data_IF_274680993204
#
_entry.id   IF_274680993204
#
_cell.length_a   1.000
_cell.length_b   1.000
_cell.length_c   1.000
_cell.angle_alpha   90.00
_cell.angle_beta   90.00
_cell.angle_gamma   90.00
#
_symmetry.space_group_name_H-M   'P 1'
#
loop_
_entity.id
_entity.type
_entity.pdbx_description
1 polymer ?
#
# COMPACT_ATOMS: atom_id res chain seq x y z
N UNK A 1 -53.05 -14.72 -18.07
CA UNK A 1 -52.34 -14.86 -16.53
C UNK A 1 -50.39 -14.88 -17.49
N UNK A 2 -50.74 -15.34 -18.74
CA UNK A 2 -48.67 -15.51 -18.95
C UNK A 2 -48.48 -13.95 -19.07
N UNK A 3 -49.19 -12.98 -19.12
CA UNK A 3 -48.37 -11.80 -19.62
C UNK A 3 -47.92 -11.41 -18.17
N UNK A 4 -48.69 -11.29 -16.87
CA UNK A 4 -48.27 -10.88 -16.09
C UNK A 4 -47.03 -11.67 -15.04
N UNK A 5 -46.73 -12.67 -15.82
CA UNK A 5 -46.02 -13.55 -15.26
C UNK A 5 -44.72 -13.25 -15.78
N UNK A 6 -44.48 -12.75 -16.58
CA UNK A 6 -43.25 -12.28 -17.17
C UNK A 6 -42.99 -10.66 -16.93
N UNK A 7 -43.70 -10.40 -17.20
CA UNK A 7 -43.45 -8.83 -16.60
C UNK A 7 -42.41 -8.99 -14.85
N UNK A 8 -43.66 -10.00 -13.94
CA UNK A 8 -43.15 -10.36 -12.73
C UNK A 8 -41.49 -10.62 -12.85
N UNK A 9 -40.78 -11.78 -13.73
CA UNK A 9 -39.85 -12.08 -13.94
C UNK A 9 -38.82 -10.88 -14.34
N UNK A 10 -38.75 -10.23 -15.10
CA UNK A 10 -38.58 -9.31 -15.30
C UNK A 10 -38.15 -8.21 -14.57
N UNK A 11 -39.08 -8.22 -13.38
CA UNK A 11 -38.63 -7.28 -12.18
C UNK A 11 -38.05 -7.74 -11.43
N UNK A 12 -37.94 -8.90 -10.99
CA UNK A 12 -37.13 -9.77 -10.16
C UNK A 12 -35.84 -9.65 -10.60
N UNK A 13 -35.43 -10.00 -11.61
CA UNK A 13 -33.94 -10.34 -13.04
C UNK A 13 -33.58 -8.47 -12.46
N UNK A 14 -33.84 -7.95 -12.76
CA UNK A 14 -33.82 -6.10 -12.66
C UNK A 14 -33.48 -6.15 -11.50
N UNK A 15 -34.19 -6.25 -10.16
CA UNK A 15 -33.06 -6.09 -8.92
C UNK A 15 -32.61 -6.53 -8.49
N UNK A 16 -31.91 -8.37 -9.13
CA UNK A 16 -31.05 -8.62 -8.64
C UNK A 16 -29.51 -8.44 -9.38
N UNK A 17 -29.55 -8.03 -10.69
CA UNK A 17 -28.88 -7.04 -11.11
C UNK A 17 -28.52 -5.57 -10.74
N UNK A 18 -29.00 -5.24 -10.38
CA UNK A 18 -29.16 -3.80 -9.34
C UNK A 18 -28.61 -3.90 -7.60
N UNK A 19 -28.63 -5.36 -7.20
CA UNK A 19 -28.04 -5.61 -5.78
C UNK A 19 -26.50 -5.99 -6.31
N UNK A 20 -26.31 -6.78 -7.32
CA UNK A 20 -25.40 -6.94 -7.25
C UNK A 20 -24.39 -5.81 -7.64
N UNK A 21 -24.62 -4.64 -8.38
CA UNK A 21 -23.77 -3.72 -8.88
C UNK A 21 -23.70 -2.58 -7.36
N UNK A 22 -24.48 -2.68 -6.10
CA UNK A 22 -24.45 -2.47 -4.89
C UNK A 22 -23.33 -3.06 -3.95
N UNK A 23 -22.70 -4.28 -3.93
CA UNK A 23 -22.03 -5.17 -2.97
C UNK A 23 -20.48 -4.43 -3.79
N UNK A 24 -20.20 -4.02 -4.35
CA UNK A 24 -18.32 -3.54 -4.34
C UNK A 24 -18.41 -2.61 -3.46
N UNK A 25 -18.49 -2.36 -2.08
CA UNK A 25 -17.65 -2.13 -0.86
C UNK A 25 -15.69 -1.95 -1.53
N UNK A 26 -15.64 -0.94 -2.37
CA UNK A 26 -14.16 -0.44 -2.37
C UNK A 26 -14.05 0.07 -0.99
N UNK A 27 -13.59 -1.21 -0.04
CA UNK A 27 -13.17 -0.58 1.43
C UNK A 27 -12.09 0.55 0.96
N UNK A 28 -12.54 2.00 1.87
CA UNK A 28 -11.62 3.23 2.16
C UNK A 28 -10.41 3.65 2.12
N UNK A 29 -9.83 2.92 0.87
CA UNK A 29 -8.81 3.22 0.07
C UNK A 29 -8.83 4.69 -0.59
N UNK A 30 -8.03 5.55 0.01
CA UNK A 30 -7.87 6.78 -0.23
C UNK A 30 -6.91 7.02 -1.60
N UNK A 31 -5.91 5.95 -1.34
CA UNK A 31 -4.67 6.51 -2.86
C UNK A 31 -3.96 5.14 -2.64
N UNK A 32 -3.36 4.51 -3.58
CA UNK A 32 -2.36 3.38 -3.72
C UNK A 32 -1.29 3.70 -4.94
N UNK A 33 -0.35 3.92 -4.31
CA UNK A 33 0.98 3.79 -5.46
C UNK A 33 2.26 2.36 -5.56
N UNK A 34 2.77 2.37 -6.14
CA UNK A 34 3.65 1.32 -6.08
C UNK A 34 4.62 1.99 -7.29
N UNK A 35 6.21 1.49 -6.77
CA UNK A 35 7.23 1.45 -7.97
C UNK A 35 8.35 0.75 -7.67
N UNK A 36 8.53 -0.19 -8.45
CA UNK A 36 9.68 -0.73 -8.54
C UNK A 36 11.04 -0.37 -8.19
N UNK A 37 12.03 -1.33 -7.58
CA UNK A 37 12.99 -0.61 -7.42
C UNK A 37 14.16 -1.22 -8.17
N UNK A 38 15.50 -0.89 -8.34
CA UNK A 38 16.70 -1.72 -9.33
C UNK A 38 16.88 -2.94 -8.69
N UNK A 39 17.26 -3.40 -9.31
CA UNK A 39 17.73 -5.38 -8.94
C UNK A 39 18.68 -5.10 -7.55
N UNK A 40 19.94 -4.42 -7.67
CA UNK A 40 20.72 -4.37 -6.43
C UNK A 40 20.07 -2.63 -5.93
N UNK A 41 19.17 -2.63 -4.98
CA UNK A 41 18.35 -0.76 -4.81
C UNK A 41 19.46 -1.21 -3.53
N UNK A 42 20.20 0.50 -3.80
CA UNK A 42 20.93 0.83 -3.12
C UNK A 42 20.27 2.30 -2.12
N UNK A 43 21.23 2.65 -1.35
CA UNK A 43 20.27 3.94 -0.46
C UNK A 43 20.70 5.21 -1.13
N UNK A 44 21.06 5.25 -2.42
CA UNK A 44 21.02 6.53 -3.34
C UNK A 44 19.48 6.44 -4.03
N UNK A 45 18.75 5.14 -3.87
CA UNK A 45 17.66 4.64 -5.09
C UNK A 45 16.38 5.25 -3.99
N UNK A 46 16.33 6.33 -3.72
CA UNK A 46 14.75 6.66 -2.63
C UNK A 46 13.84 6.55 -3.75
N UNK A 47 12.64 5.92 -3.23
CA UNK A 47 11.29 5.68 -3.82
C UNK A 47 10.78 7.16 -3.01
N UNK A 48 10.18 7.61 -4.22
CA UNK A 48 9.38 9.20 -3.95
C UNK A 48 8.15 9.36 -4.27
N UNK A 49 6.93 9.37 -3.41
CA UNK A 49 5.62 9.11 -3.60
C UNK A 49 4.91 10.71 -3.89
N UNK A 50 4.71 11.72 -4.82
CA UNK A 50 3.58 12.82 -4.40
C UNK A 50 2.27 11.80 -4.10
N UNK A 51 1.74 12.57 -2.59
CA UNK A 51 0.66 12.27 -2.41
C UNK A 51 -0.96 13.08 -3.42
N UNK A 52 -1.82 12.37 -3.17
CA UNK A 52 -2.88 13.75 -3.05
C UNK A 52 -2.99 14.69 -2.52
N UNK A 53 -4.04 15.89 -2.67
CA UNK A 53 -4.60 16.40 -1.79
C UNK A 53 -5.70 15.68 -0.77
N UNK A 54 -4.86 15.20 0.31
CA UNK A 54 -5.44 14.51 1.25
C UNK A 54 -6.19 15.68 2.54
N UNK A 55 -7.65 15.74 2.85
CA UNK A 55 -8.35 16.68 3.47
C UNK A 55 -7.66 17.13 4.61
N UNK A 56 -7.52 18.42 5.09
CA UNK A 56 -6.97 18.97 5.99
C UNK A 56 -7.80 18.29 6.96
N UNK A 57 -6.96 18.51 8.45
CA UNK A 57 -7.19 17.95 9.67
C UNK A 57 -7.60 16.75 9.90
N UNK A 58 -7.99 15.87 8.59
CA UNK A 58 -8.53 14.06 8.56
C UNK A 58 -7.41 13.55 8.98
N UNK A 59 -7.64 12.71 10.02
CA UNK A 59 -6.46 11.39 9.84
C UNK A 59 -6.65 10.29 8.84
N UNK A 60 -5.43 9.41 8.65
CA UNK A 60 -5.34 8.73 7.81
C UNK A 60 -3.90 7.94 7.80
N UNK A 61 -4.59 6.63 7.64
CA UNK A 61 -4.38 5.04 8.09
C UNK A 61 -2.99 4.99 6.88
N UNK A 62 -1.75 4.87 7.04
CA UNK A 62 -0.72 4.57 6.43
C UNK A 62 -0.29 3.33 5.97
N UNK A 63 0.32 2.69 5.47
CA UNK A 63 0.45 1.24 4.69
C UNK A 63 1.71 1.28 4.14
N UNK A 64 2.73 0.86 4.60
CA UNK A 64 3.62 0.22 3.27
C UNK A 64 3.50 -1.17 2.59
N UNK A 65 3.71 -1.56 1.43
CA UNK A 65 3.84 -2.47 0.76
C UNK A 65 5.39 -3.10 0.08
N UNK A 66 5.53 -3.85 0.56
CA UNK A 66 6.68 -4.45 0.46
C UNK A 66 6.69 -5.93 -0.47
N UNK A 67 7.41 -5.77 -1.84
CA UNK A 67 7.01 -7.06 -2.64
C UNK A 67 8.35 -7.83 -2.47
N UNK A 68 8.39 -9.15 -2.28
CA UNK A 68 9.59 -9.42 -2.86
C UNK A 68 10.02 -10.73 -2.82
N UNK A 69 11.01 -11.02 -2.87
CA UNK A 69 11.42 -12.43 -3.80
C UNK A 69 12.35 -13.22 -2.81
N UNK A 70 12.30 -15.10 -3.16
CA UNK A 70 12.81 -15.84 -2.05
C UNK A 70 14.78 -15.56 -2.64
N UNK A 71 14.98 -14.29 -3.38
CA UNK A 71 16.57 -13.35 -3.31
C UNK A 71 16.89 -12.56 -2.19
N UNK A 72 15.62 -12.71 -2.04
CA UNK A 72 16.11 -11.42 -0.26
C UNK A 72 16.64 -12.44 0.88
N UNK A 73 17.88 -12.24 1.58
CA UNK A 73 18.22 -13.02 2.18
C UNK A 73 18.09 -12.75 3.50
N UNK A 74 18.24 -11.67 3.86
CA UNK A 74 17.44 -11.31 5.38
C UNK A 74 15.95 -11.44 5.76
N UNK A 75 15.80 -11.41 7.14
CA UNK A 75 14.51 -11.91 7.74
C UNK A 75 13.46 -10.23 7.67
N UNK A 76 14.38 -9.32 7.95
CA UNK A 76 13.60 -8.41 8.27
C UNK A 76 14.41 -6.77 7.09
N UNK A 77 13.25 -6.49 6.41
CA UNK A 77 13.86 -5.09 6.10
C UNK A 77 13.77 -4.08 6.60
N UNK A 78 14.88 -3.15 6.67
CA UNK A 78 14.73 -1.74 7.50
C UNK A 78 14.29 -0.50 6.35
N UNK A 79 13.62 0.34 6.50
CA UNK A 79 13.57 1.51 6.09
C UNK A 79 13.41 2.63 6.51
N UNK A 80 13.81 3.83 6.09
CA UNK A 80 13.94 4.82 6.44
C UNK A 80 12.31 5.34 5.72
N UNK A 81 11.64 6.39 6.47
CA UNK A 81 10.04 6.47 5.68
C UNK A 81 10.27 7.94 6.25
N UNK A 82 10.32 9.18 5.26
CA UNK A 82 10.20 10.15 5.45
C UNK A 82 9.08 10.81 4.83
N UNK A 83 8.67 11.72 5.21
CA UNK A 83 7.33 12.48 4.96
C UNK A 83 6.60 14.13 5.73
N UNK A 84 6.38 14.61 4.59
CA UNK A 84 5.68 15.91 4.85
C UNK A 84 4.06 16.09 4.98
N UNK A 85 3.55 14.85 5.43
CA UNK A 85 1.65 14.80 5.57
C UNK A 85 1.07 15.87 6.50
N UNK A 86 2.00 15.97 7.58
CA UNK A 86 0.95 16.61 9.01
C UNK A 86 1.88 18.15 8.77
N UNK A 87 2.77 18.52 8.02
CA UNK A 87 3.40 19.89 8.13
C UNK A 87 4.54 19.90 6.46
N UNK A 88 3.73 20.43 5.57
CA UNK A 88 4.40 20.34 4.35
C UNK A 88 5.58 21.21 4.11
N UNK A 89 6.09 21.89 5.53
CA UNK A 89 7.08 22.81 5.28
C UNK A 89 8.04 21.82 6.10
N UNK A 90 7.50 20.80 6.78
CA UNK A 90 8.63 20.06 7.86
C UNK A 90 9.01 18.56 7.30
N UNK A 91 9.89 17.92 7.15
CA UNK A 91 9.91 16.23 6.87
C UNK A 91 10.20 15.75 8.15
N UNK A 92 9.56 15.10 8.31
CA UNK A 92 9.67 14.07 9.90
C UNK A 92 10.59 12.47 9.13
N UNK A 93 11.21 12.12 9.71
CA UNK A 93 11.46 10.82 9.38
C UNK A 93 11.65 9.81 10.50
N UNK A 94 11.17 8.62 9.97
CA UNK A 94 11.24 7.27 11.30
C UNK A 94 11.98 6.34 10.38
N UNK A 95 12.23 5.20 11.19
CA UNK A 95 12.59 3.64 11.18
C UNK A 95 11.55 2.87 11.22
N UNK A 96 11.26 2.09 10.09
CA UNK A 96 10.12 1.27 9.70
C UNK A 96 10.68 -0.58 9.47
N UNK A 97 10.42 -1.24 10.39
CA UNK A 97 11.07 -2.74 10.26
C UNK A 97 10.05 -3.32 9.37
N UNK A 98 10.20 -4.00 8.75
CA UNK A 98 9.84 -4.47 7.72
C UNK A 98 9.48 -5.93 7.93
N UNK A 99 9.18 -7.39 8.53
CA UNK A 99 9.02 -8.34 8.68
C UNK A 99 8.97 -9.29 7.25
N UNK A 100 9.97 -9.71 6.62
CA UNK A 100 9.45 -10.15 5.11
C UNK A 100 9.63 -11.76 5.24
N UNK A 101 10.29 -12.33 6.70
CA UNK A 101 10.29 -13.65 6.80
C UNK A 101 9.51 -14.03 8.22
N UNK A 102 9.17 -15.64 8.45
CA UNK A 102 8.81 -16.28 9.52
C UNK A 102 10.42 -16.33 10.31
N UNK A 103 10.14 -16.34 11.74
CA UNK A 103 11.29 -16.90 12.83
C UNK A 103 11.96 -18.57 12.01
N UNK A 104 10.88 -19.48 11.17
CA UNK A 104 10.81 -20.50 10.70
C UNK A 104 11.37 -19.88 9.60
N UNK A 105 11.76 -18.95 8.69
CA UNK A 105 12.41 -18.59 7.82
C UNK A 105 11.13 -19.29 6.26
N UNK A 106 10.00 -19.06 6.41
CA UNK A 106 9.15 -18.70 5.52
C UNK A 106 8.93 -17.43 5.13
N UNK A 107 8.64 -17.13 3.77
CA UNK A 107 8.10 -16.15 3.61
C UNK A 107 6.70 -15.41 3.73
N UNK A 108 6.66 -14.16 4.71
CA UNK A 108 5.18 -13.63 4.81
C UNK A 108 4.43 -12.97 3.89
N UNK A 109 3.69 -12.75 3.74
CA UNK A 109 2.76 -12.41 2.84
C UNK A 109 2.04 -12.84 2.03
N UNK A 110 1.14 -12.34 1.20
CA UNK A 110 0.48 -12.93 -0.05
C UNK A 110 1.38 -13.05 -1.17
N UNK A 111 1.22 -13.90 -2.11
CA UNK A 111 1.89 -14.26 -3.22
C UNK A 111 1.98 -15.69 -3.89
N UNK A 112 2.63 -15.67 -5.29
CA UNK A 112 2.11 -17.07 -5.63
C UNK A 112 3.85 -17.24 -6.50
N UNK A 113 4.55 -18.18 -6.77
CA UNK A 113 5.57 -18.31 -7.66
C UNK A 113 6.66 -17.71 -7.13
N UNK A 114 7.01 -17.57 -5.26
CA UNK A 114 8.67 -16.80 -5.13
C UNK A 114 8.16 -15.19 -4.62
N UNK A 115 7.37 -14.50 -5.58
CA UNK A 115 7.44 -12.78 -5.15
C UNK A 115 5.93 -12.36 -3.65
N UNK A 116 6.21 -12.28 -3.18
CA UNK A 116 5.70 -11.93 -1.79
C UNK A 116 5.41 -10.84 -1.52
N UNK A 117 3.82 -10.23 -1.32
CA UNK A 117 3.53 -9.20 -0.42
C UNK A 117 3.30 -8.70 0.42
N UNK A 118 3.96 -8.34 1.29
CA UNK A 118 3.88 -7.72 2.84
C UNK A 118 2.76 -6.65 2.79
N UNK A 119 2.18 -5.96 3.51
CA UNK A 119 1.33 -4.94 4.09
C UNK A 119 2.28 -4.96 5.81
N UNK A 120 2.68 -3.52 5.68
CA UNK A 120 3.16 -3.08 6.82
C UNK A 120 2.89 -1.91 6.81
N UNK A 121 1.89 -1.68 8.60
CA UNK A 121 1.33 -0.80 9.07
C UNK A 121 2.38 0.26 9.67
N UNK A 122 2.38 1.40 9.04
CA UNK A 122 3.08 2.35 9.46
C UNK A 122 2.28 3.15 10.85
N UNK A 123 1.51 3.40 10.28
CA UNK A 123 0.48 4.63 11.67
C UNK A 123 -0.37 5.41 11.29
N UNK A 124 -1.25 6.70 11.67
CA UNK A 124 -1.66 7.48 11.56
C UNK A 124 -0.81 8.58 11.17
N UNK A 125 -1.58 9.47 10.60
CA UNK A 125 -0.77 10.71 10.31
C UNK A 125 -2.02 12.16 9.64
N UNK A 126 -2.28 12.56 10.69
CA UNK A 126 -3.18 13.97 9.97
C UNK A 126 -2.44 14.82 9.14
N UNK A 127 -3.57 15.04 8.11
CA UNK A 127 -2.85 15.53 6.90
C UNK A 127 -2.77 17.37 6.77
N UNK A 128 -2.01 17.89 6.47
CA UNK A 128 -2.38 19.54 6.51
C UNK A 128 -3.16 20.24 5.15
N UNK A 129 -3.41 19.01 4.34
CA UNK A 129 -4.67 19.62 3.40
C UNK A 129 -3.67 20.23 2.18
N UNK A 130 -1.90 19.98 2.03
CA UNK A 130 -1.13 20.37 1.43
C UNK A 130 -1.29 19.70 -0.32
N UNK A 131 -0.94 20.19 -1.62
CA UNK A 131 -0.97 19.56 -2.38
C UNK A 131 0.28 19.26 -2.74
N UNK A 132 1.22 19.57 -1.98
CA UNK A 132 3.25 19.18 -1.64
C UNK A 132 3.43 18.22 -0.72
N UNK A 133 2.41 17.12 -0.33
CA UNK A 133 2.74 16.29 0.46
C UNK A 133 2.97 14.80 -0.57
N UNK A 134 4.20 14.01 0.56
CA UNK A 134 5.44 13.56 0.07
C UNK A 134 5.60 12.16 0.85
N UNK A 135 5.88 11.08 -0.04
CA UNK A 135 6.43 10.80 1.32
C UNK A 135 7.75 9.86 0.83
N UNK A 136 8.69 9.64 1.04
CA UNK A 136 10.30 9.04 0.81
C UNK A 136 10.04 7.67 1.35
N UNK A 137 10.88 6.94 0.70
CA UNK A 137 11.78 5.42 1.27
C UNK A 137 12.93 5.43 1.05
N UNK A 138 13.35 4.69 1.34
CA UNK A 138 14.44 3.92 1.25
C UNK A 138 15.34 3.14 2.30
N UNK A 139 15.70 2.13 2.11
CA UNK A 139 16.58 1.01 2.73
C UNK A 139 17.64 1.50 3.66
N UNK A 140 18.23 0.89 4.78
CA UNK A 140 18.75 1.60 5.62
C UNK A 140 19.36 0.18 6.67
N UNK A 141 19.50 -0.62 5.86
CA UNK A 141 19.97 -1.61 6.08
C UNK A 141 22.06 -1.32 5.95
N UNK A 142 22.41 -2.39 6.83
CA UNK A 142 24.04 -2.00 6.46
C UNK A 142 24.74 -1.97 5.29
N UNK A 143 23.98 -2.94 4.64
CA UNK A 143 24.97 -3.29 3.21
C UNK A 143 24.50 -2.15 2.47
N UNK A 144 25.00 -1.99 1.26
CA UNK A 144 25.50 -0.97 0.25
C UNK A 144 24.58 -0.90 -0.81
N UNK A 145 24.09 -2.37 -1.41
CA UNK A 145 23.29 -2.49 -2.01
C UNK A 145 21.88 -3.62 -1.27
N UNK A 146 20.40 -3.80 -1.78
CA UNK A 146 19.71 -4.89 -1.33
C UNK A 146 19.30 -5.80 -2.72
N UNK A 147 19.11 -7.03 -2.76
CA UNK A 147 18.72 -7.79 -3.33
C UNK A 147 17.56 -8.47 -2.88
N UNK A 148 16.74 -8.76 -4.54
CA UNK A 148 15.35 -9.31 -3.85
C UNK A 148 14.26 -8.33 -3.32
N UNK A 149 14.27 -7.37 -3.49
CA UNK A 149 13.34 -6.58 -2.91
C UNK A 149 12.66 -6.17 -4.69
N UNK A 150 11.48 -5.87 -5.16
CA UNK A 150 11.27 -5.86 -6.41
C UNK A 150 10.47 -4.48 -6.16
N UNK A 151 9.51 -4.23 -5.14
CA UNK A 151 8.39 -2.92 -5.69
C UNK A 151 8.67 -2.17 -3.97
N UNK A 152 8.62 -1.49 -3.67
CA UNK A 152 7.82 -0.99 -2.56
C UNK A 152 6.63 0.28 -2.92
N UNK A 153 5.63 -0.27 -1.97
CA UNK A 153 4.04 0.63 -2.42
C UNK A 153 3.82 1.36 -1.18
N UNK A 154 3.15 2.46 -1.54
CA UNK A 154 2.45 3.43 -0.37
C UNK A 154 1.10 3.31 -0.30
N UNK A 155 0.36 3.04 0.80
CA UNK A 155 -1.36 2.62 0.61
C UNK A 155 -1.84 3.96 1.82
N UNK A 156 -2.90 4.87 1.74
CA UNK A 156 -3.86 5.50 2.22
C UNK A 156 -4.94 5.03 2.74
N UNK A 157 -5.49 4.88 4.17
CA UNK A 157 -7.08 4.60 4.00
C UNK A 157 -7.54 5.93 5.06
N UNK A 158 -8.88 5.60 5.13
CA UNK A 158 -9.40 6.76 5.69
C UNK A 158 -9.66 5.98 6.96
#
# INVERSE_FOLDING_TARGET
MRVIRKKLRGAVMASIVLAVVASCHWGDISFCASSSVPREWTRKDTVDFQLPVLMAGRTFHFVVDVRHTEAYTYRDLWVLLRHNVADSLHWQTDTLRCPLYSEDGYPLGKGLTGLYTVEIPYGTLVSDGSSQARVQLVHCIADSAVVGISDIGIRIRN
#
